data_IF_307700435163
#
_entry.id   IF_307700435163
#
_cell.length_a   1.000
_cell.length_b   1.000
_cell.length_c   1.000
_cell.angle_alpha   90.00
_cell.angle_beta   90.00
_cell.angle_gamma   90.00
#
_symmetry.space_group_name_H-M   'P 1'
#
loop_
_entity.id
_entity.type
_entity.pdbx_description
1 polymer ?
#
# COMPACT_ATOMS: atom_id res chain seq x y z
N UNK A 1 -12.65 61.53 -9.93
CA UNK A 1 -12.68 59.50 -9.57
C UNK A 1 -13.23 59.10 -10.54
N UNK A 2 -13.53 59.15 -11.48
CA UNK A 2 -15.00 58.70 -12.37
C UNK A 2 -14.44 57.25 -13.74
N UNK A 3 -12.98 57.69 -13.88
CA UNK A 3 -12.49 57.09 -15.17
C UNK A 3 -12.30 55.35 -14.97
N UNK A 4 -11.59 55.19 -13.60
CA UNK A 4 -11.57 53.69 -13.56
C UNK A 4 -12.82 53.34 -13.55
N UNK A 5 -14.59 53.56 -13.12
CA UNK A 5 -15.17 52.86 -12.93
C UNK A 5 -15.73 52.67 -14.44
N UNK A 6 -15.66 53.77 -15.06
CA UNK A 6 -16.21 53.64 -16.87
C UNK A 6 -15.15 52.55 -17.50
N UNK A 7 -14.13 52.71 -17.23
CA UNK A 7 -13.22 51.26 -17.55
C UNK A 7 -13.46 49.66 -17.35
N UNK A 8 -13.57 49.51 -16.00
CA UNK A 8 -14.26 48.23 -15.17
C UNK A 8 -15.35 47.99 -16.03
N UNK A 9 -16.53 49.00 -16.57
CA UNK A 9 -17.58 48.36 -17.03
C UNK A 9 -17.53 48.06 -18.73
N UNK A 10 -16.64 48.90 -18.84
CA UNK A 10 -16.21 48.59 -20.40
C UNK A 10 -15.66 47.69 -20.76
N UNK A 11 -15.10 47.36 -19.92
CA UNK A 11 -14.10 45.52 -20.15
C UNK A 11 -14.83 44.57 -19.58
N UNK A 12 -16.11 44.99 -18.64
CA UNK A 12 -16.99 43.96 -18.57
C UNK A 12 -18.11 43.71 -19.20
N UNK A 13 -18.19 44.87 -20.50
CA UNK A 13 -19.20 44.69 -21.36
C UNK A 13 -18.50 44.35 -22.92
N UNK A 14 -17.14 44.31 -23.09
CA UNK A 14 -16.46 44.00 -23.99
C UNK A 14 -16.03 42.24 -24.02
N UNK A 15 -16.62 41.55 -22.97
CA UNK A 15 -15.93 40.35 -22.77
C UNK A 15 -17.72 39.62 -22.56
N UNK A 16 -18.50 40.32 -23.19
CA UNK A 16 -19.97 39.58 -23.13
C UNK A 16 -19.87 39.12 -24.90
N UNK A 17 -18.79 38.78 -24.84
CA UNK A 17 -18.91 37.02 -25.94
C UNK A 17 -19.81 35.83 -25.68
N UNK A 18 -20.96 35.92 -26.04
CA UNK A 18 -22.11 35.28 -26.08
C UNK A 18 -22.15 34.47 -24.24
N UNK A 19 -22.90 35.49 -23.62
CA UNK A 19 -22.93 34.79 -22.33
C UNK A 19 -23.30 33.56 -21.72
N UNK A 20 -24.20 32.47 -23.19
CA UNK A 20 -24.96 31.43 -23.07
C UNK A 20 -23.40 30.56 -23.39
N UNK A 21 -22.37 30.70 -24.22
CA UNK A 21 -21.45 29.83 -24.77
C UNK A 21 -20.64 29.75 -23.87
N UNK A 22 -20.29 30.68 -23.21
CA UNK A 22 -18.96 31.12 -22.17
C UNK A 22 -19.15 30.32 -20.83
N UNK A 23 -20.40 30.60 -20.53
CA UNK A 23 -21.06 30.40 -19.21
C UNK A 23 -21.04 28.80 -18.79
N UNK A 24 -21.51 27.96 -20.48
CA UNK A 24 -21.07 26.61 -20.38
C UNK A 24 -20.18 26.01 -20.04
N UNK A 25 -18.68 26.23 -20.84
CA UNK A 25 -17.89 25.73 -20.51
C UNK A 25 -17.15 25.85 -18.99
N UNK A 26 -17.52 27.48 -18.74
CA UNK A 26 -17.43 27.71 -17.27
C UNK A 26 -17.99 26.75 -16.16
N UNK A 27 -19.29 26.48 -16.63
CA UNK A 27 -19.72 25.88 -15.50
C UNK A 27 -19.52 23.88 -15.74
N UNK A 28 -18.81 23.78 -17.47
CA UNK A 28 -18.42 22.67 -16.97
C UNK A 28 -17.12 22.19 -16.16
N UNK A 29 -16.10 23.51 -16.37
CA UNK A 29 -14.61 23.26 -15.42
C UNK A 29 -15.30 23.61 -14.00
N UNK A 30 -16.32 24.39 -13.52
CA UNK A 30 -16.97 24.82 -12.37
C UNK A 30 -17.09 23.29 -11.25
N UNK A 31 -17.53 22.55 -12.35
CA UNK A 31 -18.43 21.07 -11.80
C UNK A 31 -17.27 20.31 -12.07
N UNK A 32 -16.31 20.04 -13.16
CA UNK A 32 -14.97 19.78 -12.73
C UNK A 32 -14.55 19.57 -11.42
N UNK A 33 -14.33 20.81 -11.45
CA UNK A 33 -12.96 21.45 -9.79
C UNK A 33 -14.14 21.18 -9.09
N UNK A 34 -15.03 21.60 -8.82
CA UNK A 34 -15.95 21.05 -7.28
C UNK A 34 -16.28 19.37 -7.60
N UNK A 35 -16.29 18.22 -8.07
CA UNK A 35 -15.82 17.34 -8.26
C UNK A 35 -14.61 16.67 -7.88
N UNK A 36 -13.81 17.56 -8.48
CA UNK A 36 -12.16 16.87 -7.92
C UNK A 36 -12.11 17.42 -7.10
N UNK A 37 -12.45 18.58 -6.29
CA UNK A 37 -12.56 18.71 -4.55
C UNK A 37 -12.93 18.22 -3.48
N UNK A 38 -14.38 18.20 -4.13
CA UNK A 38 -14.92 17.04 -2.93
C UNK A 38 -14.34 15.52 -2.81
N UNK A 39 -14.16 15.93 -4.49
CA UNK A 39 -13.15 13.71 -4.21
C UNK A 39 -11.71 13.98 -3.16
N UNK A 40 -11.17 14.93 -3.30
CA UNK A 40 -9.85 15.42 -2.67
C UNK A 40 -10.19 15.62 -1.49
N UNK A 41 -11.40 16.31 -0.94
CA UNK A 41 -11.74 16.39 0.56
C UNK A 41 -12.34 15.19 0.88
N UNK A 42 -13.22 14.16 0.52
CA UNK A 42 -13.07 12.75 1.01
C UNK A 42 -12.34 12.14 1.08
N UNK A 43 -11.30 11.93 0.21
CA UNK A 43 -9.94 11.24 0.30
C UNK A 43 -9.40 11.90 1.55
N UNK A 44 -8.92 12.82 1.81
CA UNK A 44 -8.68 13.56 2.86
C UNK A 44 -9.02 13.24 4.08
N UNK A 45 -10.42 13.54 4.41
CA UNK A 45 -11.35 13.23 5.51
C UNK A 45 -11.47 11.87 5.81
N UNK A 46 -11.61 10.87 4.82
CA UNK A 46 -11.52 9.89 5.01
C UNK A 46 -10.13 8.91 5.31
N UNK A 47 -9.01 9.93 4.93
CA UNK A 47 -7.65 9.66 5.03
C UNK A 47 -7.20 9.78 6.82
N UNK A 48 -7.78 11.02 7.21
CA UNK A 48 -7.74 11.69 8.26
C UNK A 48 -8.56 10.88 9.21
N UNK A 49 -9.89 10.44 8.96
CA UNK A 49 -10.84 9.70 10.15
C UNK A 49 -9.77 8.09 10.10
N UNK A 50 -9.44 7.79 9.49
CA UNK A 50 -8.52 6.28 9.43
C UNK A 50 -7.62 6.52 10.26
N UNK A 51 -7.04 7.71 10.07
CA UNK A 51 -5.74 8.14 10.32
C UNK A 51 -5.86 8.01 12.17
N UNK A 52 -6.43 9.05 12.69
CA UNK A 52 -7.03 8.89 13.91
C UNK A 52 -7.54 7.77 14.58
N UNK A 53 -8.11 6.60 14.03
CA UNK A 53 -8.43 5.10 14.74
C UNK A 53 -7.61 4.58 14.95
N UNK A 54 -6.44 4.12 14.25
CA UNK A 54 -5.17 3.78 13.96
C UNK A 54 -3.22 3.53 14.50
N UNK A 55 -3.58 4.78 15.20
CA UNK A 55 -2.30 5.18 15.87
C UNK A 55 -1.22 5.09 15.24
N UNK A 56 -1.25 5.35 13.37
CA UNK A 56 -0.27 5.07 12.16
C UNK A 56 0.18 6.89 11.65
N UNK A 57 0.33 7.29 12.88
CA UNK A 57 0.77 8.59 12.23
C UNK A 57 2.24 8.35 12.02
N UNK A 58 2.82 8.15 10.88
CA UNK A 58 4.67 8.62 10.47
C UNK A 58 4.87 7.71 9.28
N UNK A 59 4.46 7.33 8.49
CA UNK A 59 4.56 6.92 7.10
C UNK A 59 4.66 8.24 6.19
N UNK A 60 5.10 8.72 5.22
CA UNK A 60 5.03 9.38 3.99
C UNK A 60 4.89 8.19 3.08
N UNK A 61 4.28 8.76 1.92
CA UNK A 61 3.98 7.89 0.60
C UNK A 61 5.42 7.19 0.36
N UNK A 62 6.89 8.17 0.19
CA UNK A 62 7.95 7.65 0.13
C UNK A 62 8.70 6.13 0.94
N UNK A 63 8.23 6.67 2.25
CA UNK A 63 8.38 5.38 3.70
C UNK A 63 7.40 4.04 3.12
N UNK A 64 6.25 3.98 2.45
CA UNK A 64 5.41 3.23 2.49
C UNK A 64 5.56 2.26 0.88
N UNK A 65 6.42 3.23 -0.23
CA UNK A 65 7.20 2.34 -1.02
C UNK A 65 8.32 1.60 -0.41
N UNK A 66 9.74 2.22 0.14
CA UNK A 66 10.38 1.76 1.16
C UNK A 66 10.20 0.53 2.17
N UNK A 67 9.00 0.42 2.56
CA UNK A 67 8.34 -0.63 3.24
C UNK A 67 8.07 -1.91 2.39
N UNK A 68 6.90 -1.36 1.28
CA UNK A 68 6.82 -2.37 0.75
C UNK A 68 7.74 -2.97 -0.40
N UNK A 69 8.70 -2.42 -0.43
CA UNK A 69 9.95 -2.93 -1.56
C UNK A 69 10.77 -3.90 -0.13
N UNK A 70 11.12 -3.34 1.21
CA UNK A 70 12.11 -3.50 1.97
C UNK A 70 11.05 -5.19 2.29
N UNK A 71 9.54 -5.38 2.78
CA UNK A 71 8.78 -6.12 3.08
C UNK A 71 8.53 -7.40 1.75
N UNK A 72 8.91 -7.07 0.59
CA UNK A 72 8.63 -7.73 -0.79
C UNK A 72 9.01 -9.66 -0.24
N UNK A 73 9.67 -9.67 0.34
CA UNK A 73 9.90 -10.97 0.42
C UNK A 73 9.48 -12.17 1.23
N UNK A 74 8.67 -11.17 2.01
CA UNK A 74 7.91 -12.15 2.94
C UNK A 74 5.91 -11.99 1.75
N UNK A 75 6.28 -11.03 0.96
CA UNK A 75 5.33 -11.61 0.19
C UNK A 75 5.43 -12.48 -0.99
N UNK A 76 6.65 -12.76 -1.35
CA UNK A 76 7.69 -13.84 -2.08
C UNK A 76 7.30 -15.35 -1.56
N UNK A 77 7.45 -15.25 -0.35
CA UNK A 77 7.29 -16.44 0.71
C UNK A 77 5.92 -17.07 1.10
N UNK A 78 5.14 -16.32 0.88
CA UNK A 78 3.41 -16.45 0.96
C UNK A 78 3.14 -16.78 -0.45
N UNK A 79 3.86 -16.52 -1.91
CA UNK A 79 3.35 -16.87 -3.18
C UNK A 79 4.24 -18.36 -3.59
N UNK A 80 5.16 -18.45 -2.71
CA UNK A 80 5.74 -20.06 -2.76
C UNK A 80 4.67 -21.24 -1.80
N UNK A 81 4.34 -20.10 -0.75
CA UNK A 81 3.32 -20.75 -0.12
C UNK A 81 2.15 -21.35 -1.06
N UNK A 82 1.72 -20.74 -1.31
CA UNK A 82 0.23 -20.80 -2.76
C UNK A 82 0.28 -21.30 -3.69
N UNK A 83 1.59 -21.53 -3.98
CA UNK A 83 2.03 -22.28 -5.58
C UNK A 83 1.94 -23.66 -5.06
N UNK A 84 2.28 -24.24 -4.24
CA UNK A 84 2.40 -25.36 -3.52
C UNK A 84 1.00 -26.04 -2.71
N UNK A 85 -0.05 -24.81 -3.38
CA UNK A 85 -1.55 -25.15 -2.13
C UNK A 85 -1.80 -24.92 -1.16
N UNK A 86 -1.08 -23.97 -0.46
CA UNK A 86 -1.06 -24.01 1.13
C UNK A 86 -1.21 -22.08 1.42
N UNK A 87 -2.47 -21.31 1.76
CA UNK A 87 -2.51 -20.54 1.80
C UNK A 87 -2.24 -19.96 3.47
N UNK A 88 -1.88 -18.85 3.52
CA UNK A 88 -2.11 -18.07 4.86
C UNK A 88 -3.38 -17.92 5.29
N UNK A 89 -4.13 -18.58 6.44
CA UNK A 89 -5.40 -17.99 6.94
C UNK A 89 -4.99 -16.53 7.09
N UNK A 90 -6.01 -15.50 6.92
CA UNK A 90 -6.22 -14.27 6.96
C UNK A 90 -6.24 -13.63 8.48
N UNK A 91 -7.03 -14.76 9.47
CA UNK A 91 -6.72 -14.40 10.73
C UNK A 91 -6.00 -14.89 11.59
N UNK A 92 -5.26 -15.74 10.93
CA UNK A 92 -3.42 -16.10 11.89
C UNK A 92 -2.43 -15.02 11.54
N UNK A 93 -1.91 -15.15 12.25
CA UNK A 93 -0.79 -14.23 12.81
C UNK A 93 0.46 -14.58 11.57
N UNK A 94 1.41 -13.89 10.92
CA UNK A 94 2.39 -14.89 10.51
C UNK A 94 3.25 -16.12 10.79
N UNK A 95 3.39 -15.39 12.55
CA UNK A 95 4.15 -16.55 13.63
C UNK A 95 2.90 -17.87 13.84
N UNK A 96 1.92 -17.25 13.95
CA UNK A 96 1.01 -18.30 14.65
C UNK A 96 1.09 -19.40 13.08
N UNK A 97 0.73 -19.04 11.81
CA UNK A 97 1.03 -19.83 10.79
C UNK A 97 1.91 -20.46 10.88
N UNK A 98 3.07 -20.43 10.73
CA UNK A 98 4.66 -20.84 11.26
C UNK A 98 4.25 -22.15 12.11
N UNK A 99 4.00 -22.14 13.42
CA UNK A 99 3.63 -22.74 14.30
C UNK A 99 2.75 -23.94 13.10
N UNK A 100 1.41 -23.73 12.50
CA UNK A 100 0.58 -24.42 12.53
C UNK A 100 1.32 -25.47 10.85
N UNK A 101 2.42 -24.81 9.97
CA UNK A 101 3.16 -25.25 8.88
C UNK A 101 4.06 -26.22 9.97
N UNK A 102 4.51 -25.77 11.18
CA UNK A 102 5.66 -26.75 11.93
C UNK A 102 4.74 -27.73 12.45
N UNK A 103 3.63 -28.12 12.61
CA UNK A 103 2.85 -29.47 12.79
C UNK A 103 2.92 -30.36 11.84
N UNK A 104 3.00 -29.62 10.32
CA UNK A 104 3.16 -30.76 9.35
C UNK A 104 4.70 -30.75 9.13
N UNK A 105 5.21 -30.02 9.38
CA UNK A 105 6.89 -30.30 9.05
C UNK A 105 7.41 -29.42 9.70
N UNK A 106 8.17 -29.76 10.80
CA UNK A 106 9.04 -28.59 11.31
C UNK A 106 9.85 -28.21 10.94
N UNK A 107 10.60 -27.90 9.82
CA UNK A 107 11.80 -27.66 9.10
C UNK A 107 11.16 -26.57 8.37
N UNK A 108 9.97 -27.07 7.63
CA UNK A 108 9.21 -25.62 6.92
C UNK A 108 8.83 -24.75 8.16
N UNK A 109 7.90 -25.26 8.90
CA UNK A 109 7.56 -24.57 9.69
C UNK A 109 8.64 -23.57 10.43
N UNK A 110 9.60 -24.12 11.01
CA UNK A 110 11.18 -22.98 11.29
C UNK A 110 11.55 -22.52 10.34
N UNK A 111 11.71 -22.48 9.06
CA UNK A 111 12.43 -22.06 7.80
C UNK A 111 11.40 -20.31 7.70
N UNK A 112 10.02 -20.83 7.81
CA UNK A 112 8.73 -19.35 7.48
C UNK A 112 8.79 -19.01 9.13
N UNK A 113 9.10 -19.25 10.07
CA UNK A 113 8.97 -18.66 11.59
C UNK A 113 10.34 -17.45 11.07
N UNK A 114 11.20 -17.77 10.70
CA UNK A 114 12.70 -17.12 10.28
C UNK A 114 12.21 -16.03 9.48
N UNK A 115 11.25 -16.55 8.66
CA UNK A 115 11.18 -15.48 7.81
C UNK A 115 10.15 -14.22 7.92
N UNK A 116 8.97 -14.69 9.34
CA UNK A 116 8.26 -14.01 9.68
C UNK A 116 8.64 -12.90 10.56
N UNK A 117 9.90 -13.44 11.64
CA UNK A 117 10.54 -12.61 12.50
C UNK A 117 10.94 -11.94 11.93
N UNK A 118 12.00 -11.52 10.36
CA UNK A 118 12.79 -10.64 9.79
C UNK A 118 11.58 -9.64 8.84
N UNK A 119 10.49 -10.26 9.29
CA UNK A 119 9.39 -9.08 8.74
C UNK A 119 9.10 -8.59 9.50
N UNK A 120 8.60 -8.94 10.63
CA UNK A 120 8.47 -8.48 11.80
C UNK A 120 9.23 -6.99 12.42
N UNK A 121 10.89 -7.46 12.14
CA UNK A 121 11.59 -6.02 12.40
C UNK A 121 11.74 -5.20 11.51
N UNK A 122 11.47 -5.60 9.80
CA UNK A 122 11.31 -4.63 9.03
C UNK A 122 9.65 -3.69 9.22
N UNK A 123 9.04 -4.03 9.70
CA UNK A 123 7.75 -3.98 9.58
C UNK A 123 6.99 -3.12 10.96
N UNK A 124 7.75 -3.29 11.99
CA UNK A 124 7.12 -2.89 12.91
C UNK A 124 8.52 -2.45 14.01
N UNK A 125 9.83 -3.21 13.66
CA UNK A 125 10.75 -2.60 14.44
C UNK A 125 11.65 -1.09 13.73
N UNK A 126 10.82 -0.82 12.23
CA UNK A 126 11.12 0.61 12.23
C UNK A 126 13.01 -0.04 11.32
N UNK A 127 13.41 -1.19 11.58
CA UNK A 127 14.43 -1.78 10.75
C UNK A 127 14.64 -1.82 8.98
N UNK A 128 15.38 -0.86 8.51
CA UNK A 128 15.56 -0.13 7.21
C UNK A 128 16.41 -1.62 6.54
N UNK A 129 16.28 -2.70 6.32
CA UNK A 129 17.44 -3.21 5.90
C UNK A 129 18.56 -2.78 5.05
N UNK A 130 19.64 -2.82 5.44
CA UNK A 130 21.35 -2.61 4.75
C UNK A 130 20.79 -3.88 3.18
N UNK A 131 21.89 -3.74 2.26
CA UNK A 131 21.57 -4.43 0.86
C UNK A 131 22.17 -5.56 1.01
N UNK A 132 23.06 -6.07 2.38
CA UNK A 132 23.46 -6.95 2.76
C UNK A 132 22.28 -7.77 2.94
N UNK A 133 21.12 -7.19 4.15
CA UNK A 133 20.41 -7.66 4.68
C UNK A 133 19.32 -8.30 3.61
N UNK A 134 19.12 -7.25 2.85
CA UNK A 134 18.12 -7.49 1.77
C UNK A 134 18.75 -8.85 0.59
N UNK A 135 19.71 -8.91 0.81
CA UNK A 135 19.91 -10.27 -0.12
C UNK A 135 19.89 -11.85 0.87
N UNK A 136 20.76 -11.24 2.32
CA UNK A 136 20.16 -12.32 2.55
C UNK A 136 18.37 -12.80 3.09
N UNK A 137 17.65 -12.01 3.17
CA UNK A 137 15.99 -12.40 2.83
C UNK A 137 15.59 -13.14 1.41
N UNK A 138 16.28 -12.42 0.66
CA UNK A 138 16.03 -13.37 -0.85
C UNK A 138 16.78 -14.77 -0.69
N UNK A 139 18.02 -15.08 -0.23
CA UNK A 139 18.53 -15.95 0.42
C UNK A 139 17.64 -17.21 1.10
N UNK A 140 17.08 -16.55 1.80
CA UNK A 140 16.12 -17.08 3.22
C UNK A 140 15.41 -17.86 2.32
N UNK A 141 14.19 -16.85 1.39
CA UNK A 141 13.21 -17.11 0.38
C UNK A 141 13.35 -18.15 -0.20
N UNK A 142 14.60 -18.22 -0.97
CA UNK A 142 15.18 -19.48 -1.77
C UNK A 142 15.60 -20.66 -0.91
N UNK A 143 16.03 -20.76 -0.31
CA UNK A 143 16.37 -21.67 0.97
C UNK A 143 14.90 -22.40 1.55
N UNK A 144 13.62 -21.30 1.89
CA UNK A 144 12.62 -21.67 1.92
C UNK A 144 12.00 -22.45 0.78
N UNK A 145 12.07 -21.99 0.04
CA UNK A 145 11.25 -22.93 -1.57
C UNK A 145 11.75 -23.86 -1.78
N UNK A 146 13.31 -24.13 -1.38
CA UNK A 146 13.81 -25.21 -1.61
C UNK A 146 13.33 -26.42 -0.96
N UNK A 147 13.06 -26.06 0.33
CA UNK A 147 12.61 -27.38 1.70
C UNK A 147 11.25 -27.36 1.83
N UNK A 148 10.34 -26.16 0.91
CA UNK A 148 8.97 -26.65 0.89
C UNK A 148 9.14 -27.50 -0.85
N UNK A 149 9.78 -26.99 -1.70
CA UNK A 149 9.39 -28.61 -2.52
C UNK A 149 9.94 -29.62 -2.38
N UNK A 150 10.74 -30.14 -1.45
CA UNK A 150 11.71 -31.31 -0.90
C UNK A 150 10.04 -31.79 -0.08
N UNK A 151 9.80 -31.18 0.73
CA UNK A 151 8.44 -31.70 1.43
C UNK A 151 7.26 -31.72 1.08
N UNK A 152 6.92 -31.39 -0.06
CA UNK A 152 5.48 -31.01 -0.79
C UNK A 152 4.71 -31.96 -0.20
N UNK A 153 4.61 -33.37 -0.12
CA UNK A 153 4.15 -35.05 0.06
C UNK A 153 3.73 -34.09 1.78
N UNK A 154 4.54 -33.80 2.18
CA UNK A 154 4.16 -34.00 3.99
C UNK A 154 3.22 -32.31 4.44
N UNK A 155 3.37 -31.80 3.38
CA UNK A 155 2.46 -30.10 3.61
C UNK A 155 1.40 -30.46 3.05
N UNK A 156 0.91 -30.94 2.52
CA UNK A 156 -0.05 -31.28 1.68
C UNK A 156 -1.19 -32.49 1.91
N UNK A 157 -0.57 -33.16 2.90
CA UNK A 157 -1.20 -34.16 3.38
C UNK A 157 -2.43 -33.71 4.28
N UNK A 158 -3.15 -32.60 3.95
CA UNK A 158 -4.52 -32.31 4.81
C UNK A 158 -5.43 -31.65 4.06
#
# INVERSE_FOLDING_TARGET
MTSASNALRTLAARFNLGAGASAFWFAIIALGATTATLAMLIVRVHRNRVRKLLHVEGLTAAQQRILLRDAAFYAQALRELDSVGVSKPRHLTPRAFALELGTRDHAVGLAFAEIAEQFYRVRYGGHTPSASEASSHQSLVLAFRALLWQNLAAIRAD
#
